data_IF_383316110195
#
_entry.id   IF_383316110195
#
_cell.length_a   1.000
_cell.length_b   1.000
_cell.length_c   1.000
_cell.angle_alpha   90.00
_cell.angle_beta   90.00
_cell.angle_gamma   90.00
#
_symmetry.space_group_name_H-M   'P 1'
#
loop_
_entity.id
_entity.type
_entity.pdbx_description
1 polymer ?
#
# COMPACT_ATOMS: atom_id res chain seq x y z
N UNK A 1 -9.73 23.42 18.43
CA UNK A 1 -10.10 22.45 18.06
C UNK A 1 -8.99 22.30 16.90
N UNK A 2 -8.12 21.54 17.35
CA UNK A 2 -7.20 20.85 16.34
C UNK A 2 -7.88 19.94 15.08
N UNK A 3 -7.81 20.64 13.97
CA UNK A 3 -8.62 19.90 13.07
C UNK A 3 -7.99 18.61 13.22
N UNK A 4 -9.41 17.49 13.46
CA UNK A 4 -8.66 15.96 13.23
C UNK A 4 -8.97 16.13 11.62
N UNK A 5 -7.80 16.22 11.11
CA UNK A 5 -7.30 15.84 9.55
C UNK A 5 -7.11 14.14 9.87
N UNK A 6 -8.43 13.38 9.41
CA UNK A 6 -8.26 12.09 9.73
C UNK A 6 -7.56 11.44 8.61
N UNK A 7 -6.98 11.82 7.91
CA UNK A 7 -5.50 11.28 6.92
C UNK A 7 -4.46 11.80 7.42
N UNK A 8 -3.04 11.43 7.82
CA UNK A 8 -1.80 12.25 7.70
C UNK A 8 -1.03 12.08 6.16
N UNK A 9 -0.73 11.40 5.96
CA UNK A 9 -0.23 11.25 4.53
C UNK A 9 -0.95 9.85 3.89
N UNK A 10 -0.88 10.42 2.31
CA UNK A 10 -1.71 9.44 1.20
C UNK A 10 -0.61 9.60 -0.05
N UNK A 11 0.01 8.44 0.10
CA UNK A 11 1.30 8.63 -1.03
C UNK A 11 0.99 7.30 -2.23
N UNK A 12 1.33 7.68 -3.54
CA UNK A 12 0.66 6.99 -4.50
C UNK A 12 1.86 6.30 -5.44
N UNK A 13 1.93 5.39 -5.57
CA UNK A 13 3.11 4.39 -5.52
C UNK A 13 2.70 3.72 -7.65
N UNK A 14 3.70 3.73 -8.65
CA UNK A 14 3.54 2.53 -9.63
C UNK A 14 4.15 1.28 -8.56
N UNK A 15 3.33 0.18 -8.82
CA UNK A 15 3.69 -1.15 -8.37
C UNK A 15 3.59 -2.31 -9.71
N UNK A 16 4.66 -3.26 -9.04
CA UNK A 16 4.46 -4.53 -10.11
C UNK A 16 4.53 -5.72 -9.95
N UNK A 17 4.18 -6.86 -10.06
CA UNK A 17 4.53 -8.31 -9.82
C UNK A 17 5.86 -8.11 -9.97
N UNK A 18 6.34 -9.14 -9.04
CA UNK A 18 7.59 -9.72 -8.76
C UNK A 18 7.55 -11.27 -9.01
N UNK A 19 8.07 -11.95 -7.45
CA UNK A 19 7.71 -13.13 -6.86
C UNK A 19 6.38 -13.54 -6.77
N UNK A 20 5.55 -12.36 -6.56
CA UNK A 20 4.09 -12.80 -6.31
C UNK A 20 3.80 -12.35 -8.10
N UNK A 21 2.93 -13.50 -8.50
CA UNK A 21 2.85 -13.49 -9.69
C UNK A 21 1.19 -12.68 -10.28
N UNK A 22 0.60 -13.32 -9.05
CA UNK A 22 -1.06 -12.53 -9.07
C UNK A 22 -1.33 -12.14 -7.70
N UNK A 23 -2.71 -11.57 -7.59
CA UNK A 23 -3.35 -10.58 -6.68
C UNK A 23 -3.38 -12.52 -5.82
N UNK A 24 -3.44 -13.17 -5.97
CA UNK A 24 -3.97 -14.44 -4.95
C UNK A 24 -3.11 -14.14 -4.16
N UNK A 25 -1.49 -15.02 -4.61
CA UNK A 25 -0.43 -14.78 -4.36
C UNK A 25 0.13 -14.08 -3.72
N UNK A 26 -0.01 -12.70 -4.11
CA UNK A 26 0.10 -11.61 -3.05
C UNK A 26 -0.70 -11.55 -1.72
N UNK A 27 -2.14 -11.83 -2.30
CA UNK A 27 -2.72 -11.80 -1.03
C UNK A 27 -2.23 -12.99 -0.21
N UNK A 28 -1.87 -14.36 -0.75
CA UNK A 28 -1.53 -14.94 0.31
C UNK A 28 0.16 -14.82 1.03
N UNK A 29 0.86 -14.36 0.50
CA UNK A 29 1.99 -13.66 0.79
C UNK A 29 1.77 -13.23 2.17
N UNK A 30 1.07 -11.53 1.73
CA UNK A 30 0.78 -10.96 2.72
C UNK A 30 0.05 -11.61 3.96
N UNK A 31 -0.65 -12.53 4.26
CA UNK A 31 -1.37 -13.42 5.21
C UNK A 31 0.04 -13.84 5.74
N UNK A 32 1.07 -15.08 5.33
CA UNK A 32 1.87 -15.26 5.84
C UNK A 32 3.15 -14.15 6.68
N UNK A 33 2.81 -13.31 6.35
CA UNK A 33 3.89 -12.34 6.78
C UNK A 33 3.03 -10.82 7.59
N UNK A 34 2.15 -11.28 8.41
CA UNK A 34 1.62 -10.26 9.13
C UNK A 34 0.71 -9.14 8.80
N UNK A 35 0.14 -9.45 7.77
CA UNK A 35 -0.32 -8.43 6.71
C UNK A 35 -2.08 -9.08 6.91
N UNK A 36 -3.43 -8.53 7.49
CA UNK A 36 -4.25 -8.52 6.80
C UNK A 36 -5.07 -8.29 5.37
N UNK A 37 -5.76 -8.57 4.50
CA UNK A 37 -5.57 -8.33 3.10
C UNK A 37 -7.15 -8.96 3.00
N UNK A 38 -7.64 -8.14 1.76
CA UNK A 38 -8.85 -8.58 1.76
C UNK A 38 -9.33 -8.18 0.03
N UNK A 39 -10.09 -8.67 -0.53
CA UNK A 39 -10.22 -8.48 -2.15
C UNK A 39 -11.78 -8.18 -2.44
N UNK A 40 -11.91 -6.83 -2.35
CA UNK A 40 -13.29 -6.19 -2.74
C UNK A 40 -13.39 -6.38 -4.48
N UNK A 41 -12.83 -6.57 -4.83
CA UNK A 41 -12.91 -6.88 -6.68
C UNK A 41 -11.99 -7.48 -7.37
N UNK A 42 -12.26 -7.49 -8.30
CA UNK A 42 -11.00 -8.94 -9.12
C UNK A 42 -9.51 -7.85 -9.34
N UNK A 43 -9.91 -6.84 -9.18
CA UNK A 43 -8.57 -6.28 -9.84
C UNK A 43 -8.34 -4.55 -8.46
N UNK A 44 -9.03 -5.44 -7.52
CA UNK A 44 -8.88 -4.32 -5.95
C UNK A 44 -7.84 -5.24 -4.90
N UNK A 45 -6.85 -5.08 -4.19
CA UNK A 45 -6.83 -5.67 -2.60
C UNK A 45 -6.68 -4.59 -2.03
N UNK A 46 -7.17 -4.38 -0.96
CA UNK A 46 -6.95 -4.08 -0.06
C UNK A 46 -6.36 -4.41 1.63
N UNK A 47 -5.07 -4.08 2.22
CA UNK A 47 -4.23 -4.41 2.88
C UNK A 47 -3.67 -3.58 4.21
N UNK A 48 -3.47 -3.82 5.63
CA UNK A 48 -2.84 -3.24 6.65
C UNK A 48 -2.17 -4.71 7.63
N UNK A 49 -1.09 -3.90 8.10
CA UNK A 49 -0.25 -4.61 8.85
C UNK A 49 -1.60 -5.51 10.55
N UNK A 50 -1.73 -6.58 11.06
CA UNK A 50 -2.03 -7.13 12.23
C UNK A 50 -1.20 -6.80 13.29
N UNK A 51 0.12 -6.19 12.98
CA UNK A 51 0.89 -5.65 14.39
C UNK A 51 0.10 -4.19 14.68
N UNK A 52 -0.47 -3.67 14.02
CA UNK A 52 -0.57 -1.77 13.83
C UNK A 52 -1.75 -1.83 13.40
N UNK A 53 -3.20 -2.56 13.16
CA UNK A 53 -4.08 -2.12 12.75
C UNK A 53 -4.32 -1.17 12.45
N UNK A 54 -4.63 -0.41 10.96
CA UNK A 54 -5.29 0.48 10.46
C UNK A 54 -4.28 1.82 9.94
N UNK A 55 -3.12 1.59 11.15
CA UNK A 55 -1.94 2.51 10.84
C UNK A 55 -1.27 2.61 10.09
N UNK A 56 -1.62 2.32 8.46
CA UNK A 56 -1.25 2.36 7.17
C UNK A 56 -2.27 1.50 6.56
N UNK A 57 -3.30 1.69 5.72
CA UNK A 57 -3.83 0.94 4.82
C UNK A 57 -3.42 0.97 3.46
N UNK A 58 -3.06 -0.18 2.80
CA UNK A 58 -2.42 -0.45 1.17
C UNK A 58 -3.64 -0.55 0.74
N UNK A 59 -4.13 0.08 -0.59
CA UNK A 59 -4.76 -0.17 -1.47
C UNK A 59 -4.05 -0.35 -3.04
N UNK A 60 -4.29 -1.62 -3.31
CA UNK A 60 -3.49 -1.83 -4.94
C UNK A 60 -4.87 -2.23 -5.42
N UNK A 61 -4.39 -1.26 -6.94
CA UNK A 61 -5.61 -1.14 -8.11
C UNK A 61 -4.36 -1.94 -9.27
N UNK A 62 -4.90 -3.07 -9.64
CA UNK A 62 -4.31 -3.73 -10.73
C UNK A 62 -4.70 -3.25 -12.22
N UNK A 63 -3.34 -2.54 -13.09
CA UNK A 63 -4.02 -1.98 -14.20
C UNK A 63 -3.16 -2.53 -15.64
N UNK A 64 -4.03 -3.91 -15.61
CA UNK A 64 -3.82 -4.86 -16.44
C UNK A 64 -3.03 -5.87 -15.89
N UNK A 65 -1.92 -6.59 -16.98
CA UNK A 65 -1.12 -7.70 -16.23
C UNK A 65 -0.08 -7.99 -15.11
N UNK A 66 0.69 -6.88 -15.34
CA UNK A 66 1.96 -6.91 -14.77
C UNK A 66 1.73 -6.18 -13.27
N UNK A 67 1.08 -5.44 -13.12
CA UNK A 67 0.70 -4.41 -11.99
C UNK A 67 -0.06 -3.25 -11.80
N UNK A 68 -0.20 -2.07 -11.34
CA UNK A 68 -1.04 -0.73 -11.60
C UNK A 68 -0.24 0.24 -10.44
N UNK A 69 -1.23 0.58 -9.81
CA UNK A 69 -1.18 1.64 -8.59
C UNK A 69 -1.35 1.27 -7.20
N UNK A 70 -0.35 1.74 -6.45
CA UNK A 70 -0.45 1.47 -4.95
C UNK A 70 -0.86 2.61 -4.34
N UNK A 71 -1.57 2.56 -3.37
CA UNK A 71 -2.43 3.74 -2.61
C UNK A 71 -1.92 3.46 -1.26
N UNK A 72 -1.13 4.48 -0.18
CA UNK A 72 -0.56 4.48 1.00
C UNK A 72 -1.56 5.06 1.42
N UNK A 73 -2.20 5.32 2.45
CA UNK A 73 -3.30 5.82 3.40
C UNK A 73 -2.90 5.52 4.99
N UNK A 74 -2.28 6.88 5.75
CA UNK A 74 -1.75 6.65 6.74
C UNK A 74 -3.26 7.37 7.86
N UNK A 75 -3.63 6.57 8.53
CA UNK A 75 -5.05 7.15 9.51
C UNK A 75 -4.24 8.02 10.07
N UNK A 76 -4.94 8.55 11.46
CA UNK A 76 -4.59 9.07 12.52
C UNK A 76 -4.07 8.38 13.72
N UNK A 77 -4.24 6.98 12.99
CA UNK A 77 -3.58 5.74 14.34
C UNK A 77 -1.99 5.69 14.05
N UNK A 78 -1.55 5.60 13.24
CA UNK A 78 0.09 5.81 12.41
C UNK A 78 0.74 6.95 12.82
N UNK A 79 1.63 7.18 12.97
CA UNK A 79 2.78 8.11 13.71
C UNK A 79 3.90 7.94 12.86
N UNK A 80 4.23 7.37 11.44
CA UNK A 80 4.95 7.97 10.23
C UNK A 80 5.35 9.17 9.90
N UNK A 81 6.54 9.26 9.47
CA UNK A 81 6.82 10.20 8.83
C UNK A 81 6.62 10.09 6.82
N UNK A 82 6.38 11.03 6.19
CA UNK A 82 6.93 10.91 5.21
C UNK A 82 8.04 10.12 4.62
N UNK A 83 9.30 10.41 5.38
CA UNK A 83 10.45 9.59 4.59
C UNK A 83 10.14 8.21 5.11
N UNK A 84 9.71 8.20 6.18
CA UNK A 84 9.16 6.85 6.63
C UNK A 84 8.71 5.92 5.91
N UNK A 85 7.49 5.82 5.90
CA UNK A 85 6.58 6.07 4.48
C UNK A 85 7.25 5.10 3.56
N UNK A 86 8.56 6.31 2.98
CA UNK A 86 8.86 5.85 1.48
C UNK A 86 9.55 4.58 1.68
N UNK A 87 10.54 4.11 2.93
CA UNK A 87 11.22 3.33 3.13
C UNK A 87 10.70 1.89 3.54
N UNK A 88 9.70 2.14 4.24
CA UNK A 88 8.62 1.04 4.73
C UNK A 88 8.09 0.37 3.57
N UNK A 89 7.70 1.29 2.68
CA UNK A 89 6.48 0.84 1.23
C UNK A 89 7.55 -0.46 0.48
N UNK A 90 9.08 0.03 0.64
CA UNK A 90 10.09 -0.66 -0.44
C UNK A 90 10.30 -1.81 0.18
N UNK A 91 10.43 -2.22 1.73
CA UNK A 91 10.29 -2.92 2.22
C UNK A 91 9.40 -3.75 2.47
N UNK A 92 8.28 -3.53 2.50
CA UNK A 92 7.05 -3.53 2.57
C UNK A 92 6.86 -5.42 1.25
N UNK A 93 6.87 -4.01 0.09
CA UNK A 93 7.41 -4.34 -1.40
C UNK A 93 7.90 -6.11 -1.38
N UNK A 94 9.26 -5.67 -1.15
CA UNK A 94 10.34 -6.78 -1.45
C UNK A 94 9.51 -8.41 -0.23
N UNK A 95 9.27 -7.85 0.99
CA UNK A 95 8.41 -8.87 1.76
C UNK A 95 7.41 -9.65 1.11
N UNK A 96 6.68 -8.99 0.41
CA UNK A 96 5.24 -9.58 -0.25
C UNK A 96 4.98 -9.57 -1.83
N UNK A 97 6.63 -9.67 -2.30
CA UNK A 97 7.02 -10.19 -3.73
C UNK A 97 6.54 -9.37 -4.62
N UNK A 98 6.36 -7.81 -4.36
CA UNK A 98 6.34 -6.84 -5.17
C UNK A 98 7.47 -6.10 -5.57
N UNK A 99 7.39 -5.38 -6.90
CA UNK A 99 8.33 -3.98 -6.96
C UNK A 99 7.75 -2.69 -6.65
N UNK A 100 7.73 -1.84 -6.20
CA UNK A 100 7.64 -0.74 -6.08
C UNK A 100 8.31 0.47 -6.33
N UNK A 101 8.03 1.29 -7.27
CA UNK A 101 8.75 2.46 -8.63
C UNK A 101 8.68 3.58 -7.15
N UNK A 102 8.73 4.94 -8.32
CA UNK A 102 8.32 6.32 -7.63
C UNK A 102 7.42 6.38 -7.32
N UNK A 103 7.17 7.30 -6.55
CA UNK A 103 6.14 7.51 -5.84
C UNK A 103 5.49 8.75 -7.28
N UNK A 104 4.30 8.59 -7.30
CA UNK A 104 3.46 9.52 -8.62
C UNK A 104 2.77 10.57 -7.93
N UNK A 105 3.96 11.72 -8.06
CA UNK A 105 3.37 13.12 -7.49
C UNK A 105 2.33 13.40 -8.63
N UNK A 106 1.01 13.37 -8.60
CA UNK A 106 0.35 14.02 -9.05
C UNK A 106 1.03 15.64 -8.98
N UNK A 107 1.17 16.50 -10.23
CA UNK A 107 1.59 17.56 -10.19
C UNK A 107 0.13 18.27 -9.37
N UNK A 108 0.69 19.60 -8.54
CA UNK A 108 -0.62 20.62 -8.21
C UNK A 108 -1.76 20.64 -9.69
N UNK A 109 -2.89 20.33 -9.31
CA UNK A 109 -4.26 20.80 -10.20
C UNK A 109 -4.42 22.22 -10.09
N UNK A 110 -3.44 23.10 -10.69
CA UNK A 110 -3.73 24.42 -10.62
C UNK A 110 -5.05 25.13 -10.20
#
# INVERSE_FOLDING_TARGET
MEALFPLRHVLVFRWRFGEARDLDELMRRMGERMFYAIRPAEDVLVATSKTKPSAVIFVFLREGDDGGRLILIQTPGGRYSYPQLVHYVRIFAKTVGIEVGEEITLAPRG
#
